data_IF_345630689604
#
_entry.id   IF_345630689604
#
_cell.length_a   1.000
_cell.length_b   1.000
_cell.length_c   1.000
_cell.angle_alpha   90.00
_cell.angle_beta   90.00
_cell.angle_gamma   90.00
#
_symmetry.space_group_name_H-M   'P 1'
#
loop_
_entity.id
_entity.type
_entity.pdbx_description
1 polymer ?
#
# COMPACT_ATOMS: atom_id res chain seq x y z
N UNK A 1 -31.80 3.90 7.55
CA UNK A 1 -30.50 4.63 7.81
C UNK A 1 -30.46 6.25 7.44
N UNK A 2 -30.40 7.21 7.93
CA UNK A 2 -30.35 8.80 7.72
C UNK A 2 -29.05 8.67 6.60
N UNK A 3 -29.23 9.78 6.21
CA UNK A 3 -28.21 10.56 5.24
C UNK A 3 -26.48 10.56 5.41
N UNK A 4 -26.88 10.81 6.62
CA UNK A 4 -25.22 11.12 7.44
C UNK A 4 -24.52 9.71 7.83
N UNK A 5 -25.54 8.56 8.45
CA UNK A 5 -25.15 7.49 8.41
C UNK A 5 -24.56 6.63 7.19
N UNK A 6 -25.56 6.95 6.26
CA UNK A 6 -24.96 6.43 4.87
C UNK A 6 -23.86 6.92 4.61
N UNK A 7 -23.58 8.10 4.21
CA UNK A 7 -21.98 8.88 4.13
C UNK A 7 -20.64 8.04 5.22
N UNK A 8 -21.22 7.69 6.44
CA UNK A 8 -19.89 7.54 6.96
C UNK A 8 -19.98 5.75 6.87
N UNK A 9 -21.09 5.24 6.53
CA UNK A 9 -20.30 4.12 6.29
C UNK A 9 -19.67 3.93 5.22
N UNK A 10 -20.21 4.93 3.83
CA UNK A 10 -19.49 4.46 2.58
C UNK A 10 -17.99 4.79 2.92
N UNK A 11 -17.30 6.03 3.50
CA UNK A 11 -16.11 6.41 3.72
C UNK A 11 -15.39 5.26 4.60
N UNK A 12 -15.79 4.78 5.53
CA UNK A 12 -15.43 3.05 6.03
C UNK A 12 -14.88 2.45 5.29
N UNK A 13 -15.87 2.07 4.36
CA UNK A 13 -15.93 1.22 2.85
C UNK A 13 -14.71 1.68 2.31
N UNK A 14 -14.72 2.86 1.96
CA UNK A 14 -13.55 3.25 0.89
C UNK A 14 -12.27 2.78 1.84
N UNK A 15 -12.10 3.72 2.89
CA UNK A 15 -11.09 3.36 3.92
C UNK A 15 -11.04 1.50 3.93
N UNK A 16 -11.64 0.78 4.32
CA UNK A 16 -11.55 -0.38 4.16
C UNK A 16 -10.75 -1.30 2.86
N UNK A 17 -11.36 -0.72 2.39
CA UNK A 17 -11.29 -1.26 0.41
C UNK A 17 -10.18 -0.64 -0.07
N UNK A 18 -9.45 0.43 0.35
CA UNK A 18 -8.45 1.37 0.34
C UNK A 18 -7.12 0.59 -1.01
N UNK A 19 -6.69 -0.39 0.05
CA UNK A 19 -5.18 -1.14 -0.53
C UNK A 19 -6.04 -1.73 -2.01
N UNK A 20 -6.69 -2.25 -2.19
CA UNK A 20 -7.42 -2.84 -3.45
C UNK A 20 -8.02 -1.70 -4.69
N UNK A 21 -8.25 -0.81 -4.28
CA UNK A 21 -8.82 0.62 -4.93
C UNK A 21 -7.25 0.88 -5.12
N UNK A 22 -6.43 1.58 -4.66
CA UNK A 22 -5.50 2.01 -5.23
C UNK A 22 -4.69 1.01 -5.88
N UNK A 23 -4.43 -0.02 -5.61
CA UNK A 23 -3.61 -1.10 -6.56
C UNK A 23 -4.37 -1.21 -7.86
N UNK A 24 -5.86 -1.69 -8.45
CA UNK A 24 -6.56 -1.88 -8.95
C UNK A 24 -6.56 -0.23 -10.23
N UNK A 25 -6.64 1.04 -9.19
CA UNK A 25 -6.53 2.19 -10.21
C UNK A 25 -4.79 2.30 -10.87
N UNK A 26 -4.06 2.41 -9.83
CA UNK A 26 -2.86 2.32 -10.15
C UNK A 26 -2.57 1.22 -11.92
N UNK A 27 -2.66 0.13 -11.38
CA UNK A 27 -2.16 -0.90 -12.61
C UNK A 27 -3.32 -0.09 -13.85
N UNK A 28 -3.99 0.38 -13.88
CA UNK A 28 -4.89 0.84 -15.10
C UNK A 28 -4.51 2.44 -15.18
N UNK A 29 -3.95 2.94 -14.14
CA UNK A 29 -3.23 4.54 -14.79
C UNK A 29 -1.84 3.90 -15.43
N UNK A 30 -1.04 2.87 -15.26
CA UNK A 30 0.33 2.16 -15.75
C UNK A 30 0.38 1.53 -16.90
N UNK A 31 -1.02 1.08 -17.17
CA UNK A 31 -1.20 -0.14 -18.56
C UNK A 31 -0.60 0.23 -19.59
N UNK A 32 -0.32 1.38 -20.03
CA UNK A 32 0.19 2.07 -21.30
C UNK A 32 1.55 1.89 -21.05
N UNK A 33 2.46 2.13 -20.31
CA UNK A 33 4.01 1.93 -19.44
C UNK A 33 4.31 0.36 -18.77
N UNK A 34 4.55 -0.43 -19.57
CA UNK A 34 5.00 -1.99 -19.31
C UNK A 34 6.25 -1.89 -18.14
N UNK A 35 6.98 -0.82 -18.00
CA UNK A 35 8.58 -0.77 -17.44
C UNK A 35 8.15 -0.57 -15.74
N UNK A 36 7.13 0.57 -16.00
CA UNK A 36 6.65 1.01 -14.77
C UNK A 36 5.76 0.17 -14.03
N UNK A 37 4.61 -0.11 -14.74
CA UNK A 37 3.82 -1.49 -14.38
C UNK A 37 4.29 -2.05 -13.53
N UNK A 38 5.20 -3.32 -14.28
CA UNK A 38 5.96 -4.28 -14.24
C UNK A 38 6.99 -4.09 -12.42
N UNK A 39 7.23 -3.25 -12.35
CA UNK A 39 8.41 -2.83 -11.75
C UNK A 39 7.18 -2.14 -10.07
N UNK A 40 5.94 -1.75 -10.64
CA UNK A 40 5.47 -1.30 -9.66
C UNK A 40 4.85 -2.66 -8.99
N UNK A 41 4.32 -3.59 -10.02
CA UNK A 41 3.67 -4.63 -9.39
C UNK A 41 4.61 -5.89 -8.70
N UNK A 42 5.54 -5.85 -9.31
CA UNK A 42 6.63 -6.57 -8.73
C UNK A 42 7.36 -5.93 -6.83
N UNK A 43 7.22 -4.79 -6.73
CA UNK A 43 7.75 -4.19 -5.49
C UNK A 43 6.02 -4.25 -5.03
N UNK A 44 4.88 -4.05 -5.13
CA UNK A 44 4.03 -3.89 -4.73
C UNK A 44 4.32 -5.62 -3.61
N UNK A 45 4.40 -6.39 -4.75
CA UNK A 45 4.35 -7.80 -3.89
C UNK A 45 5.92 -8.03 -3.11
N UNK A 46 6.23 -7.38 -3.19
CA UNK A 46 7.74 -7.31 -2.52
C UNK A 46 7.42 -6.45 -1.11
N UNK A 47 6.78 -5.60 -0.87
CA UNK A 47 6.53 -4.91 0.09
C UNK A 47 5.07 -5.84 0.80
N UNK A 48 4.50 -6.23 0.59
CA UNK A 48 4.02 -7.35 0.70
C UNK A 48 4.48 -8.24 1.94
N UNK A 49 5.52 -8.97 1.26
CA UNK A 49 6.48 -9.70 1.63
C UNK A 49 6.85 -9.20 2.63
N UNK A 50 7.57 -8.24 2.89
CA UNK A 50 8.12 -7.58 3.85
C UNK A 50 7.62 -7.24 4.76
N UNK A 51 6.00 -6.87 4.80
CA UNK A 51 5.46 -6.69 6.25
C UNK A 51 4.90 -7.32 6.29
N UNK A 52 4.85 -8.99 6.20
CA UNK A 52 4.71 -10.41 6.88
C UNK A 52 6.06 -10.31 7.67
N UNK A 53 7.27 -9.94 7.14
CA UNK A 53 8.62 -10.81 7.73
C UNK A 53 8.34 -9.30 8.86
N UNK A 54 8.22 -8.16 8.87
CA UNK A 54 8.32 -7.23 9.72
C UNK A 54 7.16 -7.21 10.92
N UNK A 55 6.31 -8.00 10.79
CA UNK A 55 4.97 -8.57 11.36
C UNK A 55 5.52 -10.21 12.03
N UNK A 56 6.25 -10.94 11.73
CA UNK A 56 7.10 -12.04 12.34
C UNK A 56 8.13 -11.36 13.10
N UNK A 57 8.93 -10.57 12.87
CA UNK A 57 9.86 -10.18 13.79
C UNK A 57 9.51 -9.28 15.23
N UNK A 58 8.96 -8.12 14.47
CA UNK A 58 8.60 -7.36 15.76
C UNK A 58 7.37 -7.64 16.65
N UNK A 59 6.47 -8.49 16.24
CA UNK A 59 5.49 -9.43 16.88
C UNK A 59 4.11 -8.37 18.13
N UNK A 60 4.21 -7.26 17.63
CA UNK A 60 3.27 -6.21 18.60
C UNK A 60 2.12 -6.52 18.25
N UNK A 61 1.03 -6.47 19.61
CA UNK A 61 0.27 -6.90 19.36
C UNK A 61 -0.73 -5.98 18.85
N UNK A 62 -2.00 -6.18 18.53
CA UNK A 62 -2.84 -5.30 18.04
C UNK A 62 -3.40 -4.23 19.32
N UNK A 63 -4.57 -3.40 19.21
CA UNK A 63 -4.88 -2.53 20.28
C UNK A 63 -6.26 -3.00 21.09
N UNK A 64 -6.40 -4.12 19.61
CA UNK A 64 -8.42 -4.80 20.23
C UNK A 64 -8.40 -4.95 21.64
N UNK A 65 -9.43 -4.85 22.52
CA UNK A 65 -9.69 -4.97 23.78
C UNK A 65 -10.05 -6.78 24.42
N UNK A 66 -10.15 -7.22 23.41
CA UNK A 66 -11.35 -8.79 23.32
C UNK A 66 -10.04 -9.83 22.79
N UNK A 67 -8.91 -9.78 23.72
CA UNK A 67 -8.04 -11.01 23.40
C UNK A 67 -8.64 -12.57 23.10
N UNK A 68 -9.94 -12.83 23.51
CA UNK A 68 -10.52 -13.94 23.20
C UNK A 68 -11.30 -14.10 21.88
N UNK A 69 -11.91 -13.05 21.36
CA UNK A 69 -12.10 -12.80 20.27
C UNK A 69 -11.04 -12.95 19.11
N UNK A 70 -9.97 -12.27 19.65
CA UNK A 70 -8.98 -12.44 18.72
C UNK A 70 -8.41 -13.63 18.43
N UNK A 71 -8.04 -14.40 19.39
CA UNK A 71 -7.46 -15.83 20.07
C UNK A 71 -8.49 -16.96 18.74
N UNK A 72 -9.79 -16.81 19.59
CA UNK A 72 -10.54 -17.57 18.53
C UNK A 72 -10.62 -16.95 16.95
N UNK A 73 -10.80 -16.09 16.42
CA UNK A 73 -10.28 -16.13 14.99
C UNK A 73 -9.11 -16.63 14.83
N UNK A 74 -7.68 -16.57 15.84
CA UNK A 74 -6.60 -17.14 15.12
C UNK A 74 -7.28 -18.73 14.76
N UNK A 75 -7.55 -18.88 15.92
CA UNK A 75 -7.58 -20.97 15.93
C UNK A 75 -9.15 -21.11 14.90
N UNK A 76 -9.55 -20.21 14.58
CA UNK A 76 -10.39 -20.54 13.47
C UNK A 76 -9.92 -20.47 12.25
N UNK A 77 -8.82 -20.11 12.01
CA UNK A 77 -8.07 -19.90 11.17
C UNK A 77 -8.42 -18.65 10.19
N UNK A 78 -9.26 -17.70 10.64
CA UNK A 78 -9.91 -16.33 10.05
C UNK A 78 -8.25 -15.40 9.80
N UNK A 79 -7.76 -15.90 10.49
CA UNK A 79 -6.18 -15.41 10.17
C UNK A 79 -4.90 -16.46 10.00
N UNK A 80 -4.22 -15.73 9.12
CA UNK A 80 -3.25 -16.21 8.95
C UNK A 80 -2.12 -15.98 10.08
N UNK A 81 -0.86 -17.27 10.21
CA UNK A 81 -0.40 -17.27 11.46
C UNK A 81 0.22 -15.69 11.80
N UNK A 82 0.65 -15.12 10.95
CA UNK A 82 1.98 -13.65 11.20
C UNK A 82 1.08 -12.21 10.96
N UNK A 83 -0.60 -12.44 10.69
CA UNK A 83 -1.54 -11.22 10.49
C UNK A 83 -2.26 -10.79 12.22
N UNK A 84 -1.75 -11.39 13.09
CA UNK A 84 -2.14 -11.62 13.98
C UNK A 84 -1.19 -10.45 14.73
N UNK A 85 -0.25 -10.17 14.34
CA UNK A 85 0.57 -9.14 15.02
C UNK A 85 0.33 -7.84 14.68
N UNK A 86 0.18 -6.48 14.79
CA UNK A 86 -0.43 -5.24 14.36
C UNK A 86 1.20 -4.54 13.44
N UNK A 87 1.91 -4.44 14.16
CA UNK A 87 3.22 -3.99 13.87
C UNK A 87 3.87 -4.50 12.39
N UNK A 88 4.09 -3.72 11.47
CA UNK A 88 3.66 -2.36 11.01
C UNK A 88 2.17 -2.75 9.82
N UNK A 89 1.35 -1.62 9.95
CA UNK A 89 -0.42 -1.91 9.66
C UNK A 89 -0.03 -2.26 8.02
N UNK A 90 -0.45 -3.74 7.39
CA UNK A 90 -0.27 -4.11 6.42
C UNK A 90 -1.40 -3.03 5.29
N UNK A 91 -2.61 -2.46 5.68
CA UNK A 91 -3.18 -1.80 5.00
C UNK A 91 -2.67 -0.43 4.54
N UNK A 92 -2.02 0.33 5.40
CA UNK A 92 -1.09 1.82 5.65
C UNK A 92 0.24 1.30 4.81
N UNK A 93 1.05 0.08 4.73
CA UNK A 93 1.71 0.00 3.88
C UNK A 93 1.38 -0.17 2.32
N UNK A 94 0.71 -0.94 2.38
CA UNK A 94 -0.24 -0.75 0.60
C UNK A 94 -1.07 0.25 0.03
N UNK A 95 -1.01 1.23 0.94
CA UNK A 95 -2.16 2.00 0.62
C UNK A 95 -0.43 3.64 0.00
N UNK A 96 -0.02 3.69 0.77
CA UNK A 96 1.33 4.80 0.76
C UNK A 96 1.88 4.25 -0.18
N UNK A 97 2.53 2.34 -0.12
CA UNK A 97 3.40 2.68 -1.41
C UNK A 97 2.95 2.74 -2.73
N UNK A 98 1.12 2.35 -2.98
CA UNK A 98 0.60 2.81 -4.31
C UNK A 98 0.75 4.51 -4.43
N UNK A 99 0.44 4.94 -3.48
CA UNK A 99 0.56 6.99 -3.72
C UNK A 99 1.85 7.66 -3.48
N UNK A 100 2.83 6.57 -2.64
CA UNK A 100 3.82 7.75 -3.17
C UNK A 100 4.72 7.16 -4.82
N UNK A 101 4.78 5.71 -5.03
CA UNK A 101 4.59 5.49 -6.27
C UNK A 101 3.91 6.37 -7.86
N UNK A 102 2.81 6.48 -7.25
CA UNK A 102 1.97 7.51 -8.48
C UNK A 102 2.61 9.01 -8.31
N UNK A 103 2.59 9.44 -7.06
CA UNK A 103 3.30 10.71 -6.68
C UNK A 103 4.96 11.07 -7.52
N UNK A 104 5.79 10.02 -7.57
CA UNK A 104 6.99 9.87 -8.31
C UNK A 104 6.85 9.55 -9.73
N UNK A 105 6.45 8.63 -10.13
CA UNK A 105 6.07 8.42 -11.68
C UNK A 105 5.00 9.21 -12.10
N UNK A 106 3.88 9.62 -11.87
CA UNK A 106 2.96 10.12 -13.24
C UNK A 106 3.18 11.99 -12.63
N UNK A 107 3.92 12.36 -11.55
CA UNK A 107 3.96 13.67 -10.92
C UNK A 107 2.65 14.66 -11.45
N UNK A 108 1.44 14.30 -11.44
CA UNK A 108 0.37 14.95 -11.11
C UNK A 108 0.01 15.21 -9.87
N UNK A 109 -0.60 16.51 -9.84
CA UNK A 109 -0.84 17.01 -8.44
C UNK A 109 -1.89 16.01 -7.58
N UNK A 110 -2.95 16.74 -8.39
CA UNK A 110 -4.30 16.01 -8.50
C UNK A 110 -4.61 14.58 -7.86
N UNK A 111 -4.28 13.95 -9.02
CA UNK A 111 -3.79 12.49 -8.71
C UNK A 111 -3.00 12.21 -7.60
N UNK A 112 -2.40 12.82 -7.09
CA UNK A 112 -1.46 12.42 -5.51
C UNK A 112 -2.46 12.71 -4.71
N UNK A 113 -2.84 13.76 -4.63
CA UNK A 113 -3.84 14.48 -3.79
C UNK A 113 -4.63 13.38 -3.47
N UNK A 114 -5.74 12.85 -4.47
CA UNK A 114 -6.94 11.96 -4.38
C UNK A 114 -6.13 10.58 -3.95
N UNK A 115 -4.99 10.41 -4.16
CA UNK A 115 -4.81 9.02 -3.46
C UNK A 115 -4.53 9.46 -1.64
N UNK A 116 -3.50 10.26 -1.38
CA UNK A 116 -3.35 10.86 -0.22
C UNK A 116 -4.62 10.89 0.89
N UNK A 117 -5.69 11.01 0.07
CA UNK A 117 -6.96 11.50 0.48
C UNK A 117 -7.54 9.79 1.05
N UNK A 118 -7.31 9.23 -0.03
CA UNK A 118 -8.05 7.61 0.41
C UNK A 118 -6.89 6.71 1.04
N UNK A 119 -5.26 6.87 0.70
CA UNK A 119 -4.88 6.66 2.30
C UNK A 119 -4.95 7.06 3.22
N UNK A 120 -5.02 8.44 4.01
CA UNK A 120 -5.18 8.95 5.04
C UNK A 120 -6.08 8.40 5.89
N UNK A 121 -7.35 8.04 4.66
CA UNK A 121 -8.35 7.35 5.37
C UNK A 121 -8.92 6.05 5.58
N UNK A 122 -7.99 5.84 4.94
CA UNK A 122 -7.52 3.63 5.10
C UNK A 122 -6.80 3.98 6.48
N UNK A 123 -5.58 4.51 7.22
CA UNK A 123 -5.08 4.98 8.03
C UNK A 123 -5.99 4.98 9.29
N UNK A 124 -6.58 6.11 9.02
CA UNK A 124 -8.09 6.75 10.21
C UNK A 124 -9.06 5.35 10.47
N UNK A 125 -9.50 4.66 9.28
CA UNK A 125 -10.55 3.43 9.22
C UNK A 125 -9.67 2.75 10.55
N UNK A 126 -8.53 2.20 10.27
CA UNK A 126 -7.95 1.08 11.08
C UNK A 126 -7.69 1.12 12.29
N UNK A 127 -7.81 2.91 12.79
CA UNK A 127 -7.10 3.50 13.96
C UNK A 127 -8.44 2.99 14.82
N UNK A 128 -9.94 3.46 13.80
CA UNK A 128 -11.28 3.77 14.46
C UNK A 128 -11.63 2.73 14.77
N UNK A 129 -11.70 1.35 13.80
CA UNK A 129 -11.91 0.04 14.47
C UNK A 129 -10.98 -0.73 14.98
N UNK A 130 -10.19 -0.11 15.84
CA UNK A 130 -9.13 -0.54 16.85
C UNK A 130 -8.22 -1.86 15.89
N UNK A 131 -7.96 -2.00 14.60
CA UNK A 131 -7.36 -2.68 13.95
C UNK A 131 -5.87 -2.57 13.98
N UNK A 132 -5.52 -1.12 14.66
CA UNK A 132 -3.85 -0.92 14.68
C UNK A 132 -4.20 0.01 15.53
N UNK A 133 -2.66 0.46 16.26
CA UNK A 133 -2.53 1.94 17.05
C UNK A 133 -2.38 2.85 15.45
N UNK A 134 -1.93 4.45 16.29
CA UNK A 134 -1.38 5.38 15.13
C UNK A 134 -0.29 4.83 14.77
N UNK A 135 1.09 4.31 16.14
CA UNK A 135 2.45 4.07 15.42
C UNK A 135 2.52 2.97 14.30
N UNK A 136 1.43 1.89 14.75
CA UNK A 136 1.33 1.23 13.80
C UNK A 136 1.22 1.31 12.20
N UNK A 137 0.30 1.96 12.12
CA UNK A 137 0.13 3.19 10.76
C UNK A 137 1.26 3.87 10.27
N UNK A 138 1.71 4.78 11.09
CA UNK A 138 2.73 6.06 10.82
C UNK A 138 3.62 4.99 10.29
N UNK A 139 4.13 3.62 11.12
CA UNK A 139 5.14 2.82 10.76
C UNK A 139 4.85 2.34 8.97
N UNK A 140 3.65 1.69 9.05
CA UNK A 140 3.39 1.66 7.89
C UNK A 140 3.29 2.04 6.75
N UNK A 141 3.13 3.36 6.89
CA UNK A 141 3.34 4.43 5.98
C UNK A 141 4.44 4.58 5.48
N UNK A 142 5.46 5.05 6.33
CA UNK A 142 6.93 5.29 6.08
C UNK A 142 7.89 4.00 5.41
N UNK A 143 7.07 2.77 5.90
CA UNK A 143 8.17 1.98 5.18
C UNK A 143 7.58 1.52 3.58
N UNK A 144 5.95 1.74 3.71
CA UNK A 144 5.35 1.73 2.33
C UNK A 144 5.90 3.02 1.04
N UNK A 145 6.07 4.16 1.53
CA UNK A 145 6.56 4.88 1.02
C UNK A 145 7.72 5.15 0.40
N UNK A 146 9.06 4.55 1.47
CA UNK A 146 10.02 4.28 1.14
C UNK A 146 10.31 3.16 0.19
N UNK A 147 9.60 1.80 0.14
CA UNK A 147 9.40 1.17 -0.72
C UNK A 147 8.70 1.65 -2.30
N UNK A 148 8.44 2.03 -1.74
CA UNK A 148 7.49 2.93 -3.65
C UNK A 148 9.17 3.86 -3.88
N UNK A 149 9.43 4.69 -3.34
CA UNK A 149 10.57 5.39 -4.19
C UNK A 149 11.92 4.51 -4.52
N UNK A 150 12.44 2.93 -3.97
CA UNK A 150 13.19 2.44 -4.04
C UNK A 150 12.62 2.38 -5.35
N UNK A 151 11.24 1.18 -5.35
CA UNK A 151 11.23 0.69 -7.18
C UNK A 151 11.01 1.59 -8.00
N UNK A 152 10.53 3.27 -7.50
CA UNK A 152 10.43 4.38 -8.33
C UNK A 152 12.27 4.11 -9.26
N UNK A 153 12.99 4.66 -8.25
CA UNK A 153 14.35 4.27 -8.87
C UNK A 153 14.94 3.27 -9.86
N UNK A 154 14.41 2.07 -9.37
CA UNK A 154 14.42 0.99 -10.35
C UNK A 154 14.12 0.72 -11.64
N UNK A 155 12.56 1.54 -11.66
CA UNK A 155 11.16 1.95 -12.95
C UNK A 155 12.71 3.04 -13.66
N UNK A 156 13.53 3.87 -13.32
CA UNK A 156 13.99 4.83 -13.80
C UNK A 156 15.41 4.74 -14.71
N UNK A 157 16.25 3.90 -13.61
CA UNK A 157 17.44 3.21 -14.28
C UNK A 157 17.44 2.56 -15.65
N UNK A 158 16.06 1.19 -15.37
CA UNK A 158 15.36 0.78 -16.37
C UNK A 158 14.88 1.33 -17.54
N UNK A 159 14.65 2.39 -17.68
CA UNK A 159 14.04 3.01 -18.61
C UNK A 159 15.31 3.56 -19.25
N UNK A 160 15.79 4.62 -18.53
CA UNK A 160 17.21 4.87 -19.18
C UNK A 160 17.67 3.96 -19.79
N UNK A 161 18.22 2.84 -19.09
CA UNK A 161 19.04 1.82 -20.22
C UNK A 161 18.28 1.65 -21.34
N UNK A 162 17.08 1.20 -21.50
CA UNK A 162 16.38 0.72 -22.43
C UNK A 162 16.29 1.95 -23.51
N UNK A 163 16.80 3.46 -23.31
CA UNK A 163 17.00 4.52 -24.10
C UNK A 163 18.23 4.90 -24.76
N UNK A 164 19.27 4.37 -24.02
CA UNK A 164 20.75 4.06 -24.27
C UNK A 164 20.69 3.24 -25.34
N UNK A 165 20.36 1.92 -24.65
CA UNK A 165 20.25 0.76 -25.95
C UNK A 165 19.88 1.78 -26.94
N UNK A 166 18.64 2.19 -27.36
CA UNK A 166 17.76 2.09 -28.76
C UNK A 166 18.10 3.30 -29.95
N UNK A 167 19.18 4.34 -28.72
CA UNK A 167 20.09 5.14 -29.34
C UNK A 167 21.36 4.44 -30.33
N UNK A 168 21.80 3.28 -29.62
CA UNK A 168 22.93 2.91 -29.91
C UNK A 168 22.68 1.79 -30.94
N UNK A 169 21.83 1.43 -31.55
CA UNK A 169 21.03 0.51 -32.46
C UNK A 169 20.53 1.48 -33.75
N UNK A 170 20.51 2.59 -33.95
CA UNK A 170 20.21 3.54 -34.64
C UNK A 170 21.95 4.43 -34.96
N UNK A 171 22.50 3.81 -34.86
CA UNK A 171 23.76 4.73 -34.76
C UNK A 171 24.46 3.90 -36.29
N UNK A 172 24.76 5.42 -37.27
CA UNK A 172 25.04 4.99 -38.84
C UNK A 172 26.62 4.19 -38.89
N UNK A 173 26.67 3.34 -39.32
CA UNK A 173 27.52 2.17 -39.34
C UNK A 173 28.34 3.17 -40.25
#
# INVERSE_FOLDING_TARGET
MDVLGFIISTIDYIGYLGPFLLLSTTILLLKNNGTLLSVYAVGYVLNMIMNIILKALIKQPRPSEDLSVFNASVAHGKRISFDRYGMPSGHATSVFYSTAFVFFALKSPLLSTVYLIVAINTGYQRIKYKNHTLMQVICGAVIGTIAAYIAYLFATKKIAGLLKNKKDDNAPL
#
